data_IF_334052006406
#
_entry.id   IF_334052006406
#
_cell.length_a   1.000
_cell.length_b   1.000
_cell.length_c   1.000
_cell.angle_alpha   90.00
_cell.angle_beta   90.00
_cell.angle_gamma   90.00
#
_symmetry.space_group_name_H-M   'P 1'
#
loop_
_entity.id
_entity.type
_entity.pdbx_description
1 polymer ?
#
# COMPACT_ATOMS: atom_id res chain seq x y z
N UNK A 1 -16.77 22.70 7.22
CA UNK A 1 -16.53 21.15 7.29
C UNK A 1 -14.49 21.08 7.47
N UNK A 2 -14.23 20.70 9.06
CA UNK A 2 -12.78 20.76 9.22
C UNK A 2 -12.74 19.08 9.87
N UNK A 3 -11.77 18.61 8.96
CA UNK A 3 -11.37 17.27 9.11
C UNK A 3 -9.89 17.06 9.80
N UNK A 4 -10.36 15.94 11.35
CA UNK A 4 -8.60 16.04 11.88
C UNK A 4 -8.35 14.85 11.63
N UNK A 5 -7.07 14.46 10.57
CA UNK A 5 -6.48 13.29 10.66
C UNK A 5 -5.48 12.99 12.22
N UNK A 6 -5.49 11.73 12.46
CA UNK A 6 -4.60 11.10 13.04
C UNK A 6 -3.96 10.64 12.32
N UNK A 7 -2.46 11.19 12.07
CA UNK A 7 -1.51 10.43 11.55
C UNK A 7 -0.16 10.19 12.39
N UNK A 8 0.77 9.27 12.46
CA UNK A 8 1.84 9.31 13.74
C UNK A 8 2.94 10.30 13.57
N UNK A 9 3.26 10.98 14.73
CA UNK A 9 4.08 11.74 14.62
C UNK A 9 5.15 11.12 13.62
N UNK A 10 6.44 12.32 12.82
CA UNK A 10 7.61 12.15 12.38
C UNK A 10 8.33 11.25 12.52
N UNK A 11 8.67 9.96 11.50
CA UNK A 11 9.78 9.10 12.09
C UNK A 11 9.65 7.73 11.82
N UNK A 12 8.40 7.17 11.20
CA UNK A 12 8.01 6.53 10.96
C UNK A 12 7.58 6.52 9.34
N UNK A 13 7.93 6.95 8.71
CA UNK A 13 7.84 6.67 7.15
C UNK A 13 7.33 5.49 6.43
N UNK A 14 5.64 4.94 6.74
CA UNK A 14 5.57 3.85 6.24
C UNK A 14 4.95 3.80 4.97
N UNK A 15 3.89 2.83 3.94
CA UNK A 15 3.56 3.37 3.09
C UNK A 15 1.86 3.79 3.32
N UNK A 16 1.36 3.54 4.68
CA UNK A 16 0.39 3.59 5.00
C UNK A 16 -0.01 5.36 5.54
N UNK A 17 1.16 5.64 6.14
CA UNK A 17 1.93 7.04 6.32
C UNK A 17 1.62 8.30 4.95
N UNK A 18 2.41 7.72 3.86
CA UNK A 18 2.50 8.31 2.86
C UNK A 18 1.44 8.26 1.97
N UNK A 19 0.31 7.37 1.81
CA UNK A 19 -0.86 7.35 1.51
C UNK A 19 -2.21 8.09 2.53
N UNK A 20 -1.68 8.64 3.85
CA UNK A 20 -2.75 9.46 4.37
C UNK A 20 -2.32 10.53 3.62
N UNK A 21 -1.02 10.92 4.01
CA UNK A 21 -0.31 12.33 3.55
C UNK A 21 -0.94 13.04 1.78
N UNK A 22 -1.07 12.06 1.32
CA UNK A 22 -0.98 12.25 -0.38
C UNK A 22 -2.93 12.23 -0.28
N UNK A 23 -3.73 11.39 0.60
CA UNK A 23 -5.27 11.52 1.07
C UNK A 23 -5.58 12.85 1.41
N UNK A 24 -4.76 13.70 2.46
CA UNK A 24 -4.92 14.56 2.74
C UNK A 24 -4.90 15.71 1.50
N UNK A 25 -3.57 15.75 1.01
CA UNK A 25 -3.25 16.53 0.29
C UNK A 25 -4.63 16.77 -1.31
N UNK A 26 -4.89 15.62 -1.66
CA UNK A 26 -6.28 15.01 -2.34
C UNK A 26 -7.76 16.08 -1.99
N UNK A 27 -7.91 16.11 -0.80
CA UNK A 27 -8.74 16.62 -0.15
C UNK A 27 -8.51 18.01 0.12
N UNK A 28 -7.09 18.62 0.44
CA UNK A 28 -7.53 19.83 0.63
C UNK A 28 -7.46 20.45 -0.66
N UNK A 29 -7.64 19.78 -2.27
CA UNK A 29 -7.47 20.26 -3.30
C UNK A 29 -8.88 20.50 -3.59
N UNK A 30 -9.97 19.15 -2.97
CA UNK A 30 -11.08 19.96 -2.93
C UNK A 30 -11.72 20.35 -2.27
N UNK A 31 -11.10 21.48 -1.64
CA UNK A 31 -11.32 22.46 -0.29
C UNK A 31 -11.74 21.93 0.96
N UNK A 32 -11.52 20.87 1.44
CA UNK A 32 -11.75 20.43 2.71
C UNK A 32 -10.63 20.96 3.65
N UNK A 33 -11.05 21.41 5.06
CA UNK A 33 -10.20 21.82 5.51
C UNK A 33 -9.91 20.69 6.00
N UNK A 34 -8.15 20.44 6.03
CA UNK A 34 -7.85 18.59 6.74
C UNK A 34 -6.72 19.43 8.03
N UNK A 35 -6.67 18.87 8.99
CA UNK A 35 -5.69 19.71 10.24
C UNK A 35 -5.00 18.20 10.50
N UNK A 36 -3.77 18.31 10.37
CA UNK A 36 -3.14 16.50 11.24
C UNK A 36 -2.28 17.35 12.78
N UNK A 37 -2.76 18.63 12.99
CA UNK A 37 -1.69 18.91 14.44
C UNK A 37 -2.65 18.21 15.50
N UNK A 38 -2.48 18.21 16.27
CA UNK A 38 -1.88 17.09 17.99
C UNK A 38 -3.10 18.31 18.60
N UNK A 39 -2.62 19.51 18.56
CA UNK A 39 -3.13 20.34 19.42
C UNK A 39 -4.98 20.49 18.98
N UNK A 40 -4.68 20.24 17.71
CA UNK A 40 -6.23 20.50 17.32
C UNK A 40 -7.39 20.18 18.17
N UNK A 41 -8.52 20.77 18.45
CA UNK A 41 -9.50 20.49 19.32
C UNK A 41 -11.09 20.59 18.42
N UNK A 42 -10.55 21.86 18.04
CA UNK A 42 -12.00 21.84 16.89
C UNK A 42 -12.17 21.57 15.75
N UNK A 43 -13.39 20.41 15.66
CA UNK A 43 -13.13 19.60 14.14
C UNK A 43 -14.22 18.80 14.33
N UNK A 44 -15.09 18.79 12.84
CA UNK A 44 -16.32 18.14 12.90
C UNK A 44 -16.57 16.53 12.49
N UNK A 45 -15.19 15.95 12.10
CA UNK A 45 -14.85 14.97 12.25
C UNK A 45 -13.49 14.13 12.52
N UNK A 46 -12.94 13.34 12.68
CA UNK A 46 -11.87 12.51 13.13
C UNK A 46 -11.56 11.25 12.15
N UNK A 47 -11.07 11.32 11.41
CA UNK A 47 -10.23 10.22 10.31
C UNK A 47 -9.09 9.87 10.77
N UNK A 48 -8.68 8.46 11.04
CA UNK A 48 -7.68 7.84 11.92
C UNK A 48 -7.20 6.70 10.78
N UNK A 49 -6.30 7.53 11.07
CA UNK A 49 -5.09 6.32 9.63
C UNK A 49 -3.93 5.09 10.08
N UNK A 50 -4.07 5.41 11.81
CA UNK A 50 -2.60 4.74 12.30
C UNK A 50 -3.55 4.03 13.59
N UNK A 51 -3.86 2.70 14.28
CA UNK A 51 -4.16 2.33 15.43
C UNK A 51 -2.81 2.30 16.33
N UNK A 52 -2.60 3.37 16.83
CA UNK A 52 -1.40 3.71 18.10
C UNK A 52 -2.25 3.37 19.00
N UNK A 53 -1.78 2.23 20.00
CA UNK A 53 -2.00 1.99 21.37
C UNK A 53 -2.10 3.65 22.24
N UNK A 54 -3.02 4.01 23.05
CA UNK A 54 -2.83 4.64 24.31
C UNK A 54 -3.39 6.47 23.59
N UNK A 55 -2.83 6.69 22.81
CA UNK A 55 -2.92 8.37 22.21
C UNK A 55 -3.81 8.12 21.51
N UNK A 56 -4.23 7.91 20.17
CA UNK A 56 -5.19 7.31 19.58
C UNK A 56 -6.71 6.90 20.08
N UNK A 57 -6.36 5.60 20.81
CA UNK A 57 -7.45 5.68 21.94
C UNK A 57 -8.27 6.85 22.83
N UNK A 58 -7.60 7.38 23.10
CA UNK A 58 -7.76 8.77 24.09
C UNK A 58 -8.76 9.57 22.94
N UNK A 59 -8.01 10.08 22.00
CA UNK A 59 -8.52 11.02 20.78
C UNK A 59 -10.02 10.61 20.32
N UNK A 60 -9.84 9.23 20.25
CA UNK A 60 -11.22 8.18 19.62
C UNK A 60 -12.53 8.41 20.85
N UNK A 61 -11.86 8.26 22.23
CA UNK A 61 -12.97 8.46 23.35
C UNK A 61 -13.60 9.51 23.20
N UNK A 62 -12.60 10.97 23.18
CA UNK A 62 -12.91 12.37 23.16
C UNK A 62 -14.20 12.43 22.60
N UNK A 63 -13.36 12.78 20.83
CA UNK A 63 -14.51 12.63 19.69
C UNK A 63 -15.50 12.07 20.45
N UNK A 64 -15.69 10.65 20.34
CA UNK A 64 -17.13 9.99 20.79
C UNK A 64 -18.00 10.73 21.88
N UNK A 65 -17.52 11.16 22.54
CA UNK A 65 -17.73 12.11 23.91
C UNK A 65 -18.65 12.81 23.71
N UNK A 66 -18.10 14.03 22.75
CA UNK A 66 -18.65 14.94 22.08
C UNK A 66 -19.68 14.90 21.06
N UNK A 67 -19.79 13.45 20.87
CA UNK A 67 -20.38 13.19 19.94
C UNK A 67 -20.23 14.00 17.67
N UNK A 68 -18.74 13.69 18.27
CA UNK A 68 -18.47 13.77 16.80
C UNK A 68 -18.07 12.57 15.87
N UNK A 69 -18.49 12.04 14.58
CA UNK A 69 -18.38 11.18 14.10
C UNK A 69 -16.76 10.58 13.81
N UNK A 70 -16.33 9.00 13.89
CA UNK A 70 -15.19 8.67 13.72
C UNK A 70 -15.08 7.73 12.79
N UNK A 71 -14.21 8.15 11.67
CA UNK A 71 -14.12 7.20 10.45
C UNK A 71 -12.51 6.94 10.85
N UNK A 72 -12.30 5.33 10.59
CA UNK A 72 -11.25 4.39 10.36
C UNK A 72 -10.21 3.81 9.25
N UNK A 73 -9.34 4.46 8.96
CA UNK A 73 -8.70 3.52 7.57
C UNK A 73 -8.09 2.34 8.20
N UNK A 74 -8.49 1.53 7.86
CA UNK A 74 -8.10 -0.22 7.94
C UNK A 74 -6.52 -0.38 7.39
N UNK A 75 -5.41 0.51 7.93
CA UNK A 75 -4.32 0.12 6.28
C UNK A 75 -3.73 -1.18 7.38
N UNK A 76 -4.07 -1.63 8.30
CA UNK A 76 -3.48 -2.80 8.26
C UNK A 76 -4.10 -4.01 9.27
N UNK A 77 -3.93 -5.30 8.73
CA UNK A 77 -4.79 -5.99 9.44
C UNK A 77 -3.47 -7.03 10.59
N UNK A 78 -4.16 -8.03 11.42
CA UNK A 78 -3.96 -8.79 11.85
C UNK A 78 -2.38 -10.27 10.88
N UNK A 79 -3.09 -10.34 9.80
CA UNK A 79 -2.21 -10.98 8.73
C UNK A 79 -1.17 -10.05 8.20
N UNK A 80 -1.33 -8.52 7.95
CA UNK A 80 -0.54 -8.19 7.12
C UNK A 80 0.66 -7.95 8.21
N UNK A 81 -0.06 -8.07 9.50
CA UNK A 81 1.39 -7.71 10.97
C UNK A 81 2.23 -9.03 11.38
N UNK A 82 1.82 -10.27 10.39
CA UNK A 82 2.89 -11.09 10.85
C UNK A 82 4.04 -11.83 9.47
N UNK A 83 4.96 -11.95 9.82
CA UNK A 83 5.98 -11.91 9.28
C UNK A 83 6.74 -10.62 8.78
N UNK A 84 6.55 -9.59 9.76
CA UNK A 84 6.80 -8.14 9.44
C UNK A 84 7.96 -8.35 10.75
N UNK A 85 7.97 -8.94 12.07
CA UNK A 85 8.89 -8.59 13.17
C UNK A 85 8.87 -10.08 13.49
N UNK A 86 10.14 -9.93 14.05
CA UNK A 86 10.29 -12.13 15.30
C UNK A 86 9.30 -11.55 15.80
N UNK A 87 8.78 -13.00 15.43
CA UNK A 87 7.82 -13.29 16.49
C UNK A 87 6.32 -12.87 16.62
N UNK A 88 6.13 -11.91 15.15
CA UNK A 88 5.08 -11.69 14.87
C UNK A 88 3.89 -12.61 15.04
N UNK A 89 4.01 -14.18 14.47
CA UNK A 89 3.15 -15.22 14.76
C UNK A 89 2.35 -15.28 15.84
N UNK A 90 3.80 -15.39 16.93
CA UNK A 90 2.54 -15.61 18.24
C UNK A 90 2.32 -14.41 18.72
N UNK A 91 2.30 -13.29 18.61
CA UNK A 91 1.46 -12.41 18.73
C UNK A 91 -0.06 -11.74 18.46
N UNK A 92 -0.10 -12.54 16.53
CA UNK A 92 -0.93 -12.11 15.87
C UNK A 92 -2.21 -12.20 15.81
N UNK A 93 -2.72 -12.72 17.60
CA UNK A 93 -3.77 -13.42 18.42
C UNK A 93 -3.86 -11.91 18.80
N UNK A 94 -3.11 -11.43 19.41
CA UNK A 94 -3.09 -10.16 20.41
C UNK A 94 -3.32 -9.14 19.75
N UNK A 95 -2.24 -8.84 18.76
CA UNK A 95 -2.97 -7.85 17.23
C UNK A 95 -3.48 -7.85 17.11
N UNK A 96 -4.13 -8.83 16.80
CA UNK A 96 -5.65 -9.13 15.73
C UNK A 96 -6.87 -8.51 16.92
N UNK A 97 -6.83 -8.75 17.78
CA UNK A 97 -8.10 -8.60 19.44
C UNK A 97 -7.98 -7.68 19.12
N UNK A 98 -6.55 -6.74 19.52
CA UNK A 98 -6.66 -5.46 19.41
C UNK A 98 -6.61 -4.32 18.23
N UNK A 99 -7.22 -4.83 17.33
CA UNK A 99 -7.58 -4.40 15.62
C UNK A 99 -8.91 -4.04 15.86
N UNK A 100 -9.02 -5.22 16.01
CA UNK A 100 -10.23 -5.70 16.16
C UNK A 100 -11.54 -4.88 16.93
N UNK A 101 -10.57 -4.74 18.29
CA UNK A 101 -11.65 -3.64 19.44
C UNK A 101 -11.32 -2.12 18.64
N UNK A 102 -10.14 -1.90 18.11
CA UNK A 102 -9.63 -0.51 17.82
C UNK A 102 -10.60 0.17 16.72
N UNK A 103 -10.56 -0.85 15.72
CA UNK A 103 -11.64 -0.71 14.57
C UNK A 103 -13.33 -0.20 14.98
N UNK A 104 -14.11 -1.35 16.01
CA UNK A 104 -15.02 -1.27 16.52
C UNK A 104 -15.05 0.34 17.20
N UNK A 105 -14.52 1.21 17.52
CA UNK A 105 -14.90 2.04 18.09
C UNK A 105 -14.70 3.24 16.89
N UNK A 106 -14.65 3.04 15.54
CA UNK A 106 -15.18 4.06 14.29
C UNK A 106 -16.57 3.86 14.28
N UNK A 107 -17.42 4.62 13.96
CA UNK A 107 -18.82 4.86 13.27
C UNK A 107 -18.65 4.13 11.67
N UNK A 108 -17.56 4.31 11.18
CA UNK A 108 -17.18 3.62 10.15
C UNK A 108 -15.91 3.22 9.68
N UNK A 109 -15.72 1.90 9.29
CA UNK A 109 -14.67 1.43 8.97
C UNK A 109 -13.91 1.46 7.17
N UNK A 110 -12.98 2.02 6.96
CA UNK A 110 -12.43 2.23 5.34
C UNK A 110 -11.03 1.25 5.14
N UNK A 111 -11.77 0.41 4.04
CA UNK A 111 -10.47 -0.78 3.82
C UNK A 111 -10.67 -0.31 2.41
N UNK A 112 -8.98 -0.54 2.08
CA UNK A 112 -8.56 -0.62 0.99
C UNK A 112 -8.91 -1.24 -0.59
N UNK A 113 -9.27 -2.85 -0.12
CA UNK A 113 -9.64 -4.03 -0.65
C UNK A 113 -11.29 -4.74 -0.13
N UNK A 114 -11.58 -5.53 -0.86
CA UNK A 114 -12.89 -6.60 -0.96
C UNK A 114 -12.31 -7.23 0.10
N UNK A 115 -10.80 -7.56 -0.23
CA UNK A 115 -10.17 -8.85 0.27
C UNK A 115 -9.84 -8.35 2.26
N UNK A 116 -9.58 -7.02 2.27
CA UNK A 116 -9.49 -6.42 3.65
C UNK A 116 -10.70 -6.15 4.23
N UNK A 117 -11.68 -5.93 3.72
CA UNK A 117 -13.07 -5.85 3.90
C UNK A 117 -13.49 -7.30 4.86
N UNK A 118 -13.25 -8.87 3.58
CA UNK A 118 -13.56 -9.67 4.24
C UNK A 118 -12.76 -10.33 5.70
N UNK A 119 -11.37 -9.71 5.44
CA UNK A 119 -10.77 -10.43 6.60
C UNK A 119 -10.99 -9.73 7.81
N UNK A 120 -11.42 -8.31 7.68
CA UNK A 120 -12.13 -7.60 9.27
C UNK A 120 -13.42 -7.95 9.66
N UNK A 121 -14.28 -8.79 8.69
CA UNK A 121 -15.56 -9.07 8.89
C UNK A 121 -15.45 -10.78 9.79
N UNK A 122 -14.30 -11.35 9.19
CA UNK A 122 -14.13 -12.54 9.82
C UNK A 122 -13.49 -12.71 10.66
N UNK A 123 -12.78 -11.62 11.86
CA UNK A 123 -12.40 -11.03 12.73
C UNK A 123 -13.10 -10.21 13.63
N UNK A 124 -14.64 -10.26 13.42
CA UNK A 124 -15.40 -9.79 13.89
C UNK A 124 -15.66 -8.58 14.38
N UNK A 125 -15.04 -8.04 13.33
CA UNK A 125 -15.45 -5.77 13.02
C UNK A 125 -16.95 -5.97 13.15
N UNK A 126 -17.62 -5.33 14.01
CA UNK A 126 -19.07 -4.97 13.77
C UNK A 126 -19.02 -3.88 13.31
N UNK A 127 -18.19 -2.74 13.33
CA UNK A 127 -18.66 -1.13 13.15
C UNK A 127 -18.62 -1.51 11.16
N UNK A 128 -19.81 -0.68 10.86
CA UNK A 128 -19.61 -0.46 9.36
C UNK A 128 -18.36 -0.65 8.43
N UNK A 129 -18.29 -1.16 7.22
CA UNK A 129 -17.32 -1.14 6.39
C UNK A 129 -17.62 -1.12 5.39
N UNK A 130 -16.65 0.23 4.64
CA UNK A 130 -17.06 0.55 3.33
C UNK A 130 -15.29 0.38 2.16
N UNK A 131 -14.91 -0.13 1.08
CA UNK A 131 -14.30 0.03 0.89
C UNK A 131 -13.84 1.04 -0.21
N UNK A 132 -12.49 1.71 0.05
CA UNK A 132 -12.43 3.03 -0.41
C UNK A 132 -10.72 2.83 -0.49
N UNK A 133 -10.57 2.76 -2.28
CA UNK A 133 -8.69 3.01 -2.33
C UNK A 133 -7.94 3.38 -1.40
N UNK A 134 -6.92 3.55 -1.40
CA UNK A 134 -6.12 4.94 -1.10
C UNK A 134 -5.61 5.55 -1.72
N UNK A 135 -6.04 5.00 -3.23
CA UNK A 135 -5.78 6.11 -3.94
C UNK A 135 -4.04 6.11 -5.03
N UNK A 136 -4.54 6.52 -5.72
CA UNK A 136 -3.29 7.11 -6.52
C UNK A 136 -2.87 8.03 -7.62
N UNK A 137 -2.05 9.13 -6.94
CA UNK A 137 -1.56 10.09 -7.94
C UNK A 137 -1.31 10.28 -9.06
N UNK A 138 -2.16 9.95 -10.35
CA UNK A 138 -1.88 9.31 -11.79
C UNK A 138 -1.08 10.84 -12.31
N UNK A 139 -1.21 11.56 -11.73
CA UNK A 139 -0.65 12.91 -12.23
C UNK A 139 0.55 12.91 -12.18
N UNK A 140 1.09 12.48 -10.58
CA UNK A 140 2.53 12.53 -10.01
C UNK A 140 3.30 11.20 -10.85
N UNK A 141 2.17 10.47 -10.88
CA UNK A 141 3.22 8.69 -11.22
C UNK A 141 3.16 9.02 -12.69
N UNK A 142 4.23 9.67 -13.36
CA UNK A 142 4.73 9.40 -14.08
C UNK A 142 5.93 9.20 -14.71
N UNK A 143 6.53 8.52 -16.07
CA UNK A 143 7.70 8.27 -16.21
C UNK A 143 8.40 9.42 -16.92
N UNK A 144 9.59 9.59 -16.53
CA UNK A 144 10.45 10.51 -16.53
C UNK A 144 11.64 9.87 -16.93
N UNK A 145 12.63 10.36 -18.16
CA UNK A 145 13.73 9.53 -18.29
C UNK A 145 14.50 10.04 -17.78
N UNK A 146 14.75 11.96 -17.06
CA UNK A 146 15.31 12.03 -16.28
C UNK A 146 15.67 11.70 -15.24
N UNK A 147 14.53 11.22 -14.29
CA UNK A 147 14.88 10.36 -13.32
C UNK A 147 15.57 9.13 -13.58
N UNK A 148 14.98 8.32 -14.73
CA UNK A 148 15.94 7.33 -14.94
C UNK A 148 17.56 7.44 -15.18
N UNK A 149 18.07 7.91 -15.86
CA UNK A 149 19.40 8.48 -15.85
C UNK A 149 19.51 9.07 -14.49
N UNK A 150 19.05 9.92 -13.74
CA UNK A 150 19.46 9.96 -12.75
C UNK A 150 19.41 8.69 -11.57
N UNK A 151 18.47 8.31 -11.63
CA UNK A 151 18.95 7.01 -10.72
C UNK A 151 19.97 5.86 -10.70
N UNK A 152 20.00 5.47 -12.43
CA UNK A 152 20.98 4.63 -12.41
C UNK A 152 22.51 5.50 -12.46
N UNK A 153 22.42 6.55 -12.93
CA UNK A 153 23.94 6.90 -12.41
C UNK A 153 24.50 6.78 -10.95
N UNK A 154 23.59 7.49 -10.39
CA UNK A 154 23.67 7.53 -8.33
C UNK A 154 23.72 5.93 -7.89
N UNK A 155 23.07 4.73 -8.42
CA UNK A 155 23.73 3.85 -8.31
C UNK A 155 24.32 3.14 -9.01
N UNK A 156 25.09 3.73 -9.63
CA UNK A 156 26.10 2.79 -10.92
C UNK A 156 25.47 1.62 -11.79
N UNK A 157 24.21 1.36 -11.99
CA UNK A 157 23.82 0.95 -12.48
C UNK A 157 24.12 0.94 -13.87
N UNK A 158 24.14 -0.08 -14.75
CA UNK A 158 24.59 0.12 -16.41
C UNK A 158 22.86 0.93 -16.87
N UNK A 159 23.08 1.71 -17.79
CA UNK A 159 21.81 2.12 -18.49
C UNK A 159 20.99 1.30 -19.65
N UNK A 160 22.05 0.14 -19.94
CA UNK A 160 21.02 -0.71 -21.17
C UNK A 160 20.83 -1.90 -20.29
N UNK A 161 21.04 -2.12 -18.85
CA UNK A 161 20.90 -3.39 -18.10
C UNK A 161 19.42 -3.38 -17.82
N UNK A 162 18.84 -4.28 -17.65
CA UNK A 162 17.55 -4.92 -17.41
C UNK A 162 17.46 -5.16 -16.12
N UNK A 163 16.40 -4.30 -15.48
CA UNK A 163 16.43 -3.56 -14.40
C UNK A 163 15.19 -4.19 -13.25
N UNK A 164 15.28 -5.35 -12.96
CA UNK A 164 13.71 -6.21 -12.27
C UNK A 164 13.32 -5.13 -10.35
N UNK A 165 12.55 -4.45 -10.10
CA UNK A 165 13.02 -4.06 -9.49
C UNK A 165 11.66 -4.66 -7.93
N UNK A 166 12.06 -4.18 -7.11
CA UNK A 166 11.10 -3.83 -6.06
C UNK A 166 11.08 -2.89 -5.08
N UNK A 167 9.74 -2.23 -4.44
CA UNK A 167 10.14 -1.00 -3.59
C UNK A 167 9.00 -1.80 -2.61
N UNK A 168 9.61 -1.75 -1.09
CA UNK A 168 9.04 -2.13 0.17
C UNK A 168 10.08 -2.58 0.99
N UNK A 169 9.66 -2.56 2.69
CA UNK A 169 10.90 -2.54 3.70
C UNK A 169 10.71 -4.20 3.30
N UNK A 170 12.18 -4.53 3.66
CA UNK A 170 12.82 -5.70 3.24
C UNK A 170 12.32 -6.75 4.66
N UNK A 171 11.49 -7.81 4.46
CA UNK A 171 11.19 -8.43 5.65
C UNK A 171 10.54 -9.91 4.46
N UNK A 172 9.88 -11.06 5.34
CA UNK A 172 9.51 -12.35 4.94
C UNK A 172 7.94 -11.85 4.22
N UNK A 173 7.04 -10.78 4.85
CA UNK A 173 6.21 -10.53 4.31
C UNK A 173 6.03 -10.06 2.97
N UNK A 174 7.24 -9.31 2.37
CA UNK A 174 7.37 -9.04 0.84
C UNK A 174 7.95 -9.96 0.11
N UNK A 175 8.18 -11.24 0.48
CA UNK A 175 9.14 -12.51 -0.30
C UNK A 175 10.42 -12.17 -0.27
N UNK A 176 11.21 -11.53 0.94
CA UNK A 176 12.76 -11.79 0.47
C UNK A 176 12.78 -12.75 0.09
N UNK A 177 12.61 -14.25 0.79
CA UNK A 177 13.23 -15.21 0.62
C UNK A 177 12.73 -16.16 -0.69
N UNK A 178 12.14 -15.34 -1.83
CA UNK A 178 12.01 -15.77 -3.34
C UNK A 178 12.87 -14.98 -3.95
N UNK A 179 13.58 -13.65 -3.38
CA UNK A 179 14.79 -13.69 -4.17
C UNK A 179 15.43 -14.03 -5.17
N UNK A 180 16.65 -14.56 -4.04
CA UNK A 180 17.92 -15.30 -4.28
C UNK A 180 17.26 -16.32 -5.10
N UNK A 181 16.63 -17.62 -5.15
CA UNK A 181 16.27 -18.67 -5.85
C UNK A 181 15.81 -17.91 -7.42
N UNK A 182 15.15 -16.97 -7.45
CA UNK A 182 14.78 -16.70 -8.95
C UNK A 182 15.83 -15.71 -9.66
N UNK A 183 16.41 -14.60 -9.29
CA UNK A 183 17.35 -14.09 -9.28
C UNK A 183 18.93 -14.66 -9.74
N UNK A 184 19.07 -16.05 -9.02
CA UNK A 184 19.85 -17.30 -9.50
C UNK A 184 19.70 -17.49 -10.63
N UNK A 185 18.26 -17.72 -11.11
CA UNK A 185 17.94 -18.50 -12.25
C UNK A 185 17.91 -17.45 -13.42
N UNK A 186 18.15 -15.71 -13.08
CA UNK A 186 18.25 -14.66 -14.65
C UNK A 186 19.59 -13.66 -13.67
N UNK A 187 20.43 -14.86 -14.21
CA UNK A 187 21.81 -14.11 -13.85
C UNK A 187 21.90 -12.88 -14.90
N UNK A 188 21.01 -13.11 -15.46
CA UNK A 188 21.73 -11.57 -17.09
C UNK A 188 20.64 -10.52 -16.23
N UNK A 189 19.66 -10.32 -15.51
CA UNK A 189 19.40 -9.29 -15.07
C UNK A 189 19.51 -8.72 -13.70
N UNK A 190 19.73 -7.48 -13.59
CA UNK A 190 19.80 -6.45 -12.38
C UNK A 190 18.57 -6.56 -11.14
N UNK A 191 19.00 -6.95 -10.16
CA UNK A 191 18.06 -6.92 -9.34
C UNK A 191 17.71 -6.03 -8.31
N UNK A 192 16.72 -5.82 -8.44
CA UNK A 192 17.03 -4.04 -6.89
C UNK A 192 16.45 -3.99 -6.04
N UNK A 193 16.42 -4.14 -5.30
CA UNK A 193 15.54 -3.81 -3.75
C UNK A 193 15.28 -2.14 -2.87
N UNK A 194 14.44 -1.59 -3.67
CA UNK A 194 14.25 -0.50 -2.52
C UNK A 194 13.93 -0.33 -1.56
N UNK A 195 13.97 -0.21 -0.58
CA UNK A 195 13.54 -0.12 0.70
C UNK A 195 14.15 -0.06 2.23
N UNK A 196 13.28 0.22 3.31
CA UNK A 196 14.43 0.16 4.33
C UNK A 196 14.49 -1.11 4.98
N UNK A 197 15.97 -0.94 5.35
CA UNK A 197 16.18 -2.50 6.70
C UNK A 197 15.70 -1.88 7.85
N UNK A 198 14.76 -2.15 8.66
CA UNK A 198 14.89 -2.29 10.51
C UNK A 198 15.53 -3.47 11.40
N UNK A 199 16.20 -3.09 11.88
CA UNK A 199 16.53 -4.25 12.90
C UNK A 199 15.60 -5.30 13.62
N UNK A 200 13.97 -4.35 13.83
CA UNK A 200 12.99 -4.78 14.41
C UNK A 200 12.16 -5.71 13.13
N UNK A 201 12.62 -5.71 11.94
CA UNK A 201 11.72 -5.89 11.05
C UNK A 201 13.02 -7.36 10.42
N UNK A 202 14.07 -7.41 10.65
CA UNK A 202 15.18 -8.33 10.48
C UNK A 202 15.12 -9.74 10.91
N UNK A 203 14.66 -11.00 11.17
CA UNK A 203 14.52 -11.83 11.76
C UNK A 203 16.03 -12.73 11.16
N UNK A 204 16.39 -13.94 11.76
CA UNK A 204 17.84 -13.95 10.72
C UNK A 204 17.88 -14.77 9.29
N UNK A 205 16.45 -15.00 9.21
CA UNK A 205 15.90 -15.70 8.04
C UNK A 205 15.74 -14.89 6.41
N UNK A 206 15.74 -13.38 7.32
CA UNK A 206 15.57 -12.15 6.03
C UNK A 206 17.24 -12.03 5.98
N UNK A 207 17.87 -12.15 6.92
CA UNK A 207 19.63 -12.06 6.72
C UNK A 207 20.05 -12.98 6.06
N UNK A 208 19.39 -14.28 6.02
CA UNK A 208 19.88 -15.43 5.19
C UNK A 208 19.47 -15.46 4.20
N UNK A 209 18.70 -14.72 3.84
CA UNK A 209 17.93 -14.89 2.63
C UNK A 209 19.11 -13.93 1.70
N UNK A 210 19.41 -12.80 2.10
CA UNK A 210 20.30 -11.58 1.57
C UNK A 210 21.22 -11.94 1.46
N UNK A 211 22.20 -13.36 2.48
CA UNK A 211 22.97 -13.40 2.53
C UNK A 211 23.78 -14.44 1.38
N UNK A 212 22.32 -15.04 0.71
CA UNK A 212 21.93 -16.26 -0.30
C UNK A 212 22.03 -15.71 -1.48
N UNK A 213 21.99 -13.91 -1.58
CA UNK A 213 21.24 -13.36 -2.99
C UNK A 213 22.87 -13.27 -4.50
N UNK A 214 22.71 -14.29 -5.64
CA UNK A 214 23.50 -13.33 -6.02
C UNK A 214 24.38 -12.31 -6.52
N UNK A 215 25.58 -11.84 -7.46
CA UNK A 215 26.03 -11.10 -7.41
C UNK A 215 25.19 -9.93 -8.46
N UNK A 216 24.16 -9.92 -8.79
CA UNK A 216 23.16 -9.28 -9.29
C UNK A 216 21.77 -8.76 -8.49
N UNK A 217 21.85 -8.99 -7.53
CA UNK A 217 21.02 -8.58 -6.51
C UNK A 217 21.56 -7.31 -5.91
N UNK A 218 20.68 -6.38 -5.33
CA UNK A 218 21.25 -5.35 -4.96
C UNK A 218 19.91 -4.60 -4.10
N UNK A 219 20.43 -4.42 -2.81
CA UNK A 219 19.54 -3.87 -1.54
C UNK A 219 20.31 -2.16 -1.32
N UNK A 220 18.75 -1.34 -2.08
CA UNK A 220 19.10 0.09 -1.49
C UNK A 220 18.36 0.54 -0.75
N UNK A 221 18.78 1.17 0.21
CA UNK A 221 18.15 1.42 1.94
C UNK A 221 17.19 2.66 1.63
N UNK A 222 17.70 3.88 1.01
CA UNK A 222 16.39 4.92 0.91
C UNK A 222 17.08 5.61 -0.20
N UNK A 223 15.64 5.68 -1.45
CA UNK A 223 16.14 6.90 -2.71
C UNK A 223 15.55 8.05 -2.68
N UNK A 224 15.27 8.27 -1.66
CA UNK A 224 14.32 9.54 -1.23
C UNK A 224 13.14 9.73 -1.84
N UNK A 225 12.46 9.52 -2.96
CA UNK A 225 11.30 9.10 -3.72
C UNK A 225 11.38 8.21 -4.54
N UNK A 226 9.97 7.52 -4.13
CA UNK A 226 10.19 5.96 -4.93
C UNK A 226 9.65 5.67 -6.33
N UNK A 227 9.19 7.66 -6.74
CA UNK A 227 9.06 7.39 -8.39
C UNK A 227 10.53 7.25 -8.79
N UNK A 228 11.75 7.84 -8.55
CA UNK A 228 13.11 7.21 -8.92
C UNK A 228 13.20 5.97 -9.39
N UNK A 229 12.97 5.63 -8.35
CA UNK A 229 12.99 3.84 -8.11
C UNK A 229 11.68 3.35 -9.73
N UNK A 230 10.63 3.41 -9.91
CA UNK A 230 9.91 3.18 -10.52
C UNK A 230 10.10 3.76 -12.36
N UNK A 231 11.12 4.91 -11.91
CA UNK A 231 11.29 5.57 -13.06
C UNK A 231 12.71 4.70 -13.83
N UNK A 232 13.33 4.20 -12.73
CA UNK A 232 15.07 3.49 -12.75
C UNK A 232 14.78 1.69 -13.31
N UNK A 233 13.76 1.41 -12.94
CA UNK A 233 13.70 0.19 -12.84
C UNK A 233 12.88 -0.29 -14.26
N UNK A 234 12.90 -1.35 -14.67
CA UNK A 234 12.00 -2.08 -15.76
C UNK A 234 10.75 -3.05 -15.69
N UNK A 235 11.17 -3.85 -15.15
CA UNK A 235 9.96 -4.54 -14.55
C UNK A 235 9.25 -4.94 -13.06
N UNK A 236 8.83 -4.06 -12.46
CA UNK A 236 8.04 -4.28 -11.14
C UNK A 236 7.60 -5.68 -10.94
N UNK A 237 8.53 -6.41 -9.75
CA UNK A 237 8.37 -7.45 -9.09
C UNK A 237 8.02 -7.53 -7.53
N UNK A 238 6.99 -8.20 -7.79
CA UNK A 238 6.36 -8.13 -6.19
C UNK A 238 6.07 -9.55 -6.15
N UNK A 239 6.84 -10.16 -4.71
CA UNK A 239 6.43 -11.96 -4.24
C UNK A 239 5.75 -11.92 -3.04
N UNK A 240 5.63 -10.46 -2.98
CA UNK A 240 4.43 -10.61 -1.18
C UNK A 240 3.73 -11.98 -0.83
N UNK A 241 3.80 -11.87 0.07
CA UNK A 241 3.00 -13.14 0.50
C UNK A 241 1.68 -12.56 1.60
N UNK A 242 1.54 -11.01 1.50
CA UNK A 242 0.25 -10.54 2.23
C UNK A 242 0.55 -8.99 1.71
N UNK A 243 -0.33 -8.16 1.28
CA UNK A 243 -1.30 -6.95 0.89
C UNK A 243 -2.71 -6.76 1.42
N UNK A 244 -2.52 -5.66 1.67
CA UNK A 244 -4.16 -4.81 1.60
C UNK A 244 -4.51 -4.49 0.81
N UNK A 245 -3.18 -3.41 -0.21
CA UNK A 245 -3.99 -3.15 -1.92
C UNK A 245 -2.36 -3.36 -2.75
N UNK A 246 -1.40 -3.22 -2.24
CA UNK A 246 -0.48 -2.69 -3.27
C UNK A 246 0.02 -1.92 -3.82
N UNK A 247 0.50 -0.16 -2.72
CA UNK A 247 0.33 0.76 -3.28
C UNK A 247 1.70 0.42 -4.44
N UNK A 248 2.63 0.72 -4.05
CA UNK A 248 4.07 0.23 -4.25
C UNK A 248 3.82 -0.28 -6.32
N UNK A 249 3.01 -1.32 -5.98
CA UNK A 249 2.42 -1.74 -7.46
C UNK A 249 1.62 -1.24 -8.07
N UNK A 250 0.76 -1.01 -7.73
CA UNK A 250 0.03 0.61 -8.38
C UNK A 250 0.63 1.91 -8.54
N UNK A 251 2.00 2.17 -8.02
CA UNK A 251 2.68 3.84 -8.73
C UNK A 251 3.53 3.04 -9.69
N UNK A 252 3.83 1.68 -9.89
CA UNK A 252 4.72 1.01 -11.32
C UNK A 252 3.75 0.76 -12.09
N UNK A 253 2.65 0.60 -11.83
CA UNK A 253 1.58 0.41 -12.93
C UNK A 253 1.39 1.74 -13.46
N UNK A 254 1.14 2.55 -12.45
CA UNK A 254 0.90 3.89 -13.05
C UNK A 254 2.24 4.53 -14.21
N UNK A 255 3.08 4.51 -13.70
CA UNK A 255 4.52 4.58 -14.09
C UNK A 255 4.62 3.79 -15.92
N UNK A 256 3.76 2.83 -16.23
CA UNK A 256 3.74 2.04 -17.20
C UNK A 256 4.63 0.81 -16.77
N UNK A 257 4.77 0.77 -15.90
CA UNK A 257 5.97 -0.54 -15.37
C UNK A 257 5.37 -1.68 -15.70
N UNK A 258 5.23 -3.21 -16.09
CA UNK A 258 4.70 -4.33 -16.59
C UNK A 258 4.91 -5.05 -14.71
N UNK A 259 4.13 -5.37 -14.48
CA UNK A 259 4.12 -6.27 -13.19
C UNK A 259 3.79 -8.15 -13.30
N UNK A 260 4.98 -8.55 -12.35
CA UNK A 260 4.98 -9.42 -12.09
C UNK A 260 4.60 -9.77 -10.76
N UNK A 261 3.63 -10.34 -10.22
CA UNK A 261 3.08 -10.43 -8.20
C UNK A 261 3.18 -11.86 -8.26
N UNK A 262 3.37 -11.84 -6.72
CA UNK A 262 2.03 -13.40 -6.44
C UNK A 262 0.81 -13.26 -6.80
N UNK A 263 0.22 -14.22 -7.11
CA UNK A 263 -1.00 -14.11 -7.34
C UNK A 263 -1.85 -14.29 -5.25
N UNK A 264 -2.51 -13.23 -5.08
CA UNK A 264 -3.05 -12.45 -3.96
C UNK A 264 -4.35 -12.27 -4.02
N UNK A 265 -5.37 -12.73 -3.45
CA UNK A 265 -7.28 -12.15 -3.43
C UNK A 265 -6.78 -10.60 -3.43
N UNK A 266 -6.01 -10.04 -2.70
CA UNK A 266 -5.86 -8.80 -2.28
C UNK A 266 -5.90 -7.76 -4.35
N UNK A 267 -5.64 -8.55 -5.02
CA UNK A 267 -5.12 -7.97 -6.62
C UNK A 267 -6.36 -7.92 -7.35
N UNK A 268 -7.67 -8.29 -6.61
CA UNK A 268 -9.15 -8.97 -7.46
C UNK A 268 -9.34 -8.02 -8.08
N UNK A 269 -9.73 -7.65 -8.83
CA UNK A 269 -10.31 -6.98 -9.70
C UNK A 269 -9.11 -5.55 -10.15
N UNK A 270 -7.97 -5.38 -9.76
CA UNK A 270 -7.08 -5.03 -10.37
C UNK A 270 -6.10 -5.43 -10.91
N UNK A 271 -5.32 -6.80 -10.73
CA UNK A 271 -4.73 -8.17 -11.55
C UNK A 271 -6.05 -8.48 -12.20
N UNK A 272 -5.31 -8.49 -13.72
CA UNK A 272 -6.18 -9.88 -14.71
C UNK A 272 -4.29 -10.78 -15.35
N UNK A 273 -4.17 -11.53 -15.12
CA UNK A 273 -3.27 -12.08 -15.14
C UNK A 273 -3.34 -12.52 -16.82
N UNK A 274 -2.10 -12.41 -17.97
CA UNK A 274 -1.95 -12.32 -18.96
C UNK A 274 -2.35 -10.77 -19.54
N UNK A 275 -3.31 -10.29 -19.30
CA UNK A 275 -3.75 -8.54 -19.99
C UNK A 275 -3.21 -7.39 -19.33
N UNK A 276 -3.01 -7.40 -17.73
CA UNK A 276 -1.83 -6.08 -17.10
C UNK A 276 -0.98 -6.69 -16.23
N UNK A 277 -0.53 -7.95 -16.03
CA UNK A 277 0.31 -8.58 -14.98
C UNK A 277 0.40 -10.33 -15.67
N UNK A 278 1.88 -10.63 -15.17
CA UNK A 278 1.68 -11.87 -14.84
C UNK A 278 1.88 -12.14 -13.29
N UNK A 279 0.60 -13.12 -12.95
CA UNK A 279 0.59 -13.42 -11.19
C UNK A 279 1.12 -14.89 -11.10
N UNK A 280 2.16 -15.49 -10.17
CA UNK A 280 2.52 -16.46 -10.22
C UNK A 280 2.42 -16.66 -8.44
N UNK A 281 2.31 -18.17 -8.32
CA UNK A 281 2.48 -18.61 -7.01
C UNK A 281 3.67 -19.19 -6.02
N UNK A 282 4.65 -20.00 -7.78
CA UNK A 282 5.98 -20.60 -7.53
C UNK A 282 7.05 -20.14 -8.07
N UNK A 283 8.80 -20.41 -7.87
CA UNK A 283 9.38 -19.22 -7.92
C UNK A 283 9.87 -19.60 -9.74
N UNK A 284 9.19 -20.86 -9.92
CA UNK A 284 9.63 -21.01 -11.64
C UNK A 284 9.20 -20.43 -12.32
N UNK A 285 7.47 -20.18 -12.20
CA UNK A 285 6.77 -19.30 -12.53
C UNK A 285 6.90 -18.11 -12.44
N UNK A 286 7.85 -17.57 -11.73
CA UNK A 286 8.20 -16.08 -11.40
C UNK A 286 9.42 -15.93 -12.56
N UNK A 287 10.34 -16.78 -12.78
CA UNK A 287 11.31 -17.19 -13.38
C UNK A 287 11.33 -17.05 -14.86
N UNK A 288 10.13 -17.97 -15.08
CA UNK A 288 9.34 -18.11 -16.56
C UNK A 288 8.59 -16.59 -17.11
N UNK A 289 7.73 -15.68 -16.19
CA UNK A 289 7.12 -14.72 -16.29
C UNK A 289 8.06 -13.41 -16.86
N UNK A 290 9.45 -13.43 -15.71
CA UNK A 290 10.17 -12.64 -15.90
C UNK A 290 11.02 -12.30 -17.46
N UNK A 291 11.09 -13.96 -17.66
CA UNK A 291 11.92 -14.21 -18.93
C UNK A 291 11.36 -13.90 -20.14
N UNK A 292 9.62 -14.10 -19.81
CA UNK A 292 8.94 -14.00 -21.07
C UNK A 292 8.72 -12.61 -21.09
N UNK A 293 8.40 -11.77 -20.30
CA UNK A 293 8.43 -9.79 -20.43
C UNK A 293 9.44 -9.39 -21.13
N UNK A 294 11.08 -9.99 -20.78
CA UNK A 294 12.21 -9.50 -21.22
C UNK A 294 12.44 -9.94 -22.86
N UNK A 295 11.72 -10.75 -23.34
CA UNK A 295 11.87 -11.51 -24.60
C UNK A 295 10.84 -10.87 -25.55
N UNK A 296 9.73 -10.33 -24.86
CA UNK A 296 8.19 -9.82 -25.22
C UNK A 296 8.18 -8.11 -25.21
N UNK A 297 8.44 -7.55 -25.97
CA UNK A 297 8.69 -6.05 -25.95
C UNK A 297 7.21 -5.64 -26.20
N UNK A 298 6.59 -6.21 -26.88
CA UNK A 298 5.24 -6.03 -27.36
C UNK A 298 4.01 -6.06 -25.84
N UNK A 299 4.02 -7.09 -24.79
CA UNK A 299 3.64 -7.72 -23.86
C UNK A 299 3.98 -6.65 -23.13
N UNK A 300 5.19 -5.95 -23.14
CA UNK A 300 5.48 -4.74 -21.93
C UNK A 300 4.74 -4.03 -22.07
N UNK A 301 4.76 -3.32 -23.84
CA UNK A 301 3.89 -2.40 -23.66
C UNK A 301 1.96 -2.41 -23.73
N UNK A 302 1.45 -3.26 -24.12
CA UNK A 302 0.28 -4.21 -23.70
C UNK A 302 -0.08 -3.97 -22.06
N UNK A 303 1.05 -4.42 -21.47
CA UNK A 303 0.79 -4.49 -20.05
C UNK A 303 1.19 -3.29 -19.37
N UNK A 304 1.58 -2.51 -19.80
CA UNK A 304 1.56 -0.85 -19.04
C UNK A 304 0.35 0.32 -19.76
N UNK A 305 -0.49 -0.10 -20.89
CA UNK A 305 -1.15 0.50 -21.37
C UNK A 305 -2.22 -0.21 -20.42
N UNK A 306 -2.60 -1.18 -20.71
CA UNK A 306 -3.72 -1.87 -19.48
C UNK A 306 -3.88 -1.79 -18.28
N UNK A 307 -2.40 -1.65 -17.68
CA UNK A 307 -2.12 -1.49 -16.21
C UNK A 307 -2.67 0.40 -15.95
N UNK A 308 -2.48 0.88 -16.78
CA UNK A 308 -3.13 2.50 -16.87
C UNK A 308 -4.55 2.34 -16.63
N UNK A 309 -4.88 1.95 -17.44
CA UNK A 309 -6.84 1.86 -17.84
C UNK A 309 -7.39 1.10 -16.28
N UNK A 310 -6.41 -0.18 -15.93
CA UNK A 310 -7.13 -0.12 -14.15
C UNK A 310 -6.51 0.46 -13.46
N UNK A 311 -5.86 1.82 -13.59
CA UNK A 311 -6.32 2.59 -12.35
C UNK A 311 -6.83 3.76 -12.49
N UNK A 312 -7.69 3.42 -13.28
CA UNK A 312 -8.35 4.55 -13.42
C UNK A 312 -9.41 5.29 -12.07
N UNK A 313 -9.86 4.19 -11.74
CA UNK A 313 -11.01 4.26 -10.47
C UNK A 313 -10.87 4.36 -9.58
N UNK A 314 -9.33 4.40 -9.09
CA UNK A 314 -8.08 4.21 -8.43
C UNK A 314 -7.31 5.71 -8.39
N UNK A 315 -7.67 7.08 -9.03
CA UNK A 315 -6.93 8.11 -9.29
C UNK A 315 -7.58 8.84 -8.18
N UNK A 316 -6.37 9.38 -7.34
CA UNK A 316 -6.80 9.73 -5.72
C UNK A 316 -7.64 10.86 -5.45
N UNK A 317 -7.93 11.69 -6.88
CA UNK A 317 -9.19 13.00 -6.68
C UNK A 317 -10.34 12.20 -7.09
N UNK A 318 -10.61 11.04 -7.60
CA UNK A 318 -12.15 10.13 -7.49
C UNK A 318 -12.11 9.76 -6.22
N UNK A 319 -11.08 8.94 -5.33
CA UNK A 319 -11.09 9.05 -3.95
C UNK A 319 -11.55 9.80 -3.04
N UNK A 320 -11.02 11.17 -3.23
CA UNK A 320 -10.73 12.32 -2.58
C UNK A 320 -12.03 12.70 -2.28
N UNK A 321 -12.90 12.54 -3.48
CA UNK A 321 -14.52 12.96 -4.13
C UNK A 321 -15.32 12.40 -3.34
N UNK A 322 -15.36 10.61 -3.37
CA UNK A 322 -15.47 9.44 -2.42
C UNK A 322 -15.93 9.86 -1.30
N UNK A 323 -14.68 10.03 -1.01
CA UNK A 323 -14.23 10.14 0.73
C UNK A 323 -15.00 11.81 1.15
N UNK A 324 -15.10 12.98 0.71
CA UNK A 324 -15.85 14.24 0.90
C UNK A 324 -17.55 13.35 1.29
N UNK A 325 -18.06 13.20 -0.03
CA UNK A 325 -19.45 12.11 -0.08
C UNK A 325 -19.85 11.55 1.37
N UNK A 326 -18.39 10.78 1.89
CA UNK A 326 -18.76 10.08 2.91
C UNK A 326 -18.81 10.77 4.28
N UNK A 327 -18.05 11.19 4.03
CA UNK A 327 -17.87 12.95 5.15
C UNK A 327 -19.03 13.71 5.76
N UNK A 328 -19.64 13.67 4.57
CA UNK A 328 -20.78 14.53 4.14
C UNK A 328 -22.26 13.55 5.13
N UNK A 329 -22.22 12.80 4.59
CA UNK A 329 -23.17 11.59 4.55
C UNK A 329 -23.23 11.11 6.44
N UNK A 330 -21.82 11.35 6.86
CA UNK A 330 -22.02 10.92 8.15
C UNK A 330 -22.39 12.23 9.29
N UNK A 331 -22.16 13.35 8.50
CA UNK A 331 -22.08 14.40 9.71
C UNK A 331 -23.71 15.06 9.09
N UNK A 332 -24.62 14.26 8.30
CA UNK A 332 -25.79 14.70 8.04
C UNK A 332 -26.71 13.99 8.64
N UNK A 333 -26.40 12.32 8.86
CA UNK A 333 -27.01 11.84 9.44
C UNK A 333 -27.20 11.75 10.99
N UNK A 334 -26.30 12.58 11.41
CA UNK A 334 -26.78 12.97 12.57
C UNK A 334 -27.60 14.45 12.78
N UNK A 335 -28.56 14.88 11.86
CA UNK A 335 -29.41 15.69 11.87
C UNK A 335 -30.73 14.79 12.16
N UNK A 336 -30.63 13.98 11.32
CA UNK A 336 -32.03 13.02 11.00
C UNK A 336 -32.14 11.62 11.65
N UNK A 337 -32.59 11.50 13.20
CA UNK A 337 -31.84 11.11 14.02
C UNK A 337 -33.11 9.26 13.64
N UNK A 338 -33.03 8.90 12.40
CA UNK A 338 -33.33 7.85 11.53
C UNK A 338 -32.32 6.88 10.75
N UNK A 339 -32.24 5.29 10.79
CA UNK A 339 -31.64 4.36 10.75
C UNK A 339 -31.39 5.14 8.98
N UNK A 340 -30.40 4.92 8.48
CA UNK A 340 -29.72 4.34 7.00
C UNK A 340 -30.01 3.21 6.43
N UNK A 341 -31.24 2.97 5.61
CA UNK A 341 -31.69 1.75 4.76
C UNK A 341 -30.01 2.33 3.45
N UNK A 342 -29.65 1.51 3.32
CA UNK A 342 -28.39 1.23 2.21
C UNK A 342 -28.94 1.71 0.79
N UNK A 343 -28.11 2.35 0.09
CA UNK A 343 -27.98 2.32 -1.04
C UNK A 343 -27.47 1.14 -2.04
N UNK A 344 -27.91 -0.10 -2.40
CA UNK A 344 -26.70 -0.52 -3.38
C UNK A 344 -26.47 0.29 -4.33
N UNK A 345 -24.94 -0.13 -4.62
CA UNK A 345 -24.01 -0.10 -5.80
C UNK A 345 -23.24 -0.68 -5.95
#
# INVERSE_FOLDING_TARGET
MRIKFLVTPVGLMTGNIVSARRLKDALLREGVDVTDDPAEKDYDLLDVHVPIPFTNISEVRRAKKKGIPVVMHAHTTAEDAEGVWTGSGLLSSVVGRYLTFFYNMGDLVLVPSTWTESTLRARHVKAPIKVLSNGIDLGRFKFEQERRSQFRAHYGIDYEARVVYMVGVVCPKKGVEVLPPVAKELPNLQFVWVGRRSILYYPLRVYRAMSRCPPNVRFLHDVGDALDAHCGGDLFFTPSFCENQGIALMEAMAVGRPVVARNLPVYEGLLVNGKNALTCETVDEFVASLDRLIKDPLLVKNFAEEGKVALQDHEIGLVAKSLVSIYLSLLDGRGTGVGAEQPAI
#
